data_IF_857758096309
#
_entry.id   IF_857758096309
#
_cell.length_a   1.000
_cell.length_b   1.000
_cell.length_c   1.000
_cell.angle_alpha   90.00
_cell.angle_beta   90.00
_cell.angle_gamma   90.00
#
_symmetry.space_group_name_H-M   'P 1'
#
loop_
_entity.id
_entity.type
_entity.pdbx_description
1 polymer ?
#
# COMPACT_ATOMS: atom_id res chain seq x y z
N UNK A 1 -43.11 14.36 -23.51
CA UNK A 1 -41.74 14.41 -24.63
C UNK A 1 -40.53 13.64 -23.54
N UNK A 2 -39.86 13.14 -23.79
CA UNK A 2 -38.68 12.41 -23.54
C UNK A 2 -37.61 13.43 -24.11
N UNK A 3 -36.42 13.87 -23.38
CA UNK A 3 -35.20 14.64 -23.14
C UNK A 3 -34.11 14.03 -23.70
N UNK A 4 -33.43 14.75 -24.62
CA UNK A 4 -32.75 13.88 -25.28
C UNK A 4 -31.25 13.73 -24.96
N UNK A 5 -30.58 12.35 -24.44
CA UNK A 5 -29.39 11.94 -24.06
C UNK A 5 -28.17 12.75 -24.69
N UNK A 6 -27.27 13.28 -24.73
CA UNK A 6 -26.11 14.23 -25.53
C UNK A 6 -24.86 12.60 -25.26
N UNK A 7 -24.94 12.64 -26.69
CA UNK A 7 -23.29 11.69 -27.24
C UNK A 7 -22.44 11.87 -26.35
N UNK A 8 -21.54 11.14 -26.05
CA UNK A 8 -20.30 11.14 -25.72
C UNK A 8 -19.32 11.40 -27.08
N UNK A 9 -18.56 12.80 -26.96
CA UNK A 9 -17.39 12.44 -27.94
C UNK A 9 -16.01 11.86 -27.51
N UNK A 10 -15.80 11.25 -28.49
CA UNK A 10 -14.57 10.04 -28.45
C UNK A 10 -13.52 11.20 -28.50
N UNK A 11 -12.28 10.79 -27.64
CA UNK A 11 -10.87 11.47 -27.36
C UNK A 11 -9.96 11.04 -28.59
N UNK A 12 -9.14 11.66 -28.73
CA UNK A 12 -8.36 11.29 -30.02
C UNK A 12 -7.23 10.42 -29.20
N UNK A 13 -6.86 9.34 -29.98
CA UNK A 13 -5.37 8.55 -29.97
C UNK A 13 -4.48 9.66 -30.32
N UNK A 14 -3.03 9.99 -28.87
CA UNK A 14 -1.68 10.13 -29.51
C UNK A 14 -1.24 9.05 -29.84
N UNK A 15 -0.18 9.52 -31.03
CA UNK A 15 0.75 8.81 -31.45
C UNK A 15 1.67 9.26 -31.45
N UNK A 16 2.63 7.82 -30.68
CA UNK A 16 3.96 8.52 -30.42
C UNK A 16 5.18 8.35 -31.41
N UNK A 17 5.87 9.68 -30.98
CA UNK A 17 6.98 10.00 -31.62
C UNK A 17 8.28 9.48 -31.57
N UNK A 18 9.42 8.61 -32.12
CA UNK A 18 10.62 8.22 -31.32
C UNK A 18 11.63 8.96 -32.21
N UNK A 19 12.18 9.80 -31.60
CA UNK A 19 13.53 10.80 -31.58
C UNK A 19 14.86 10.05 -31.00
N UNK A 20 15.17 9.35 -32.29
CA UNK A 20 17.08 8.75 -31.67
C UNK A 20 17.71 9.93 -31.69
N UNK A 21 18.68 10.20 -30.85
CA UNK A 21 19.71 11.28 -31.00
C UNK A 21 21.03 10.37 -30.62
N UNK A 22 21.84 10.45 -31.33
CA UNK A 22 23.53 9.31 -31.06
C UNK A 22 24.00 10.29 -29.80
N UNK A 23 24.70 9.75 -29.33
CA UNK A 23 26.02 10.59 -28.19
C UNK A 23 27.20 10.77 -28.95
N UNK A 24 27.69 12.06 -28.74
CA UNK A 24 28.95 12.53 -28.76
C UNK A 24 30.11 11.78 -28.19
N UNK A 25 31.34 11.40 -28.51
CA UNK A 25 32.28 10.89 -27.58
C UNK A 25 33.47 11.68 -27.10
N UNK A 26 33.33 11.77 -25.65
CA UNK A 26 34.20 12.47 -25.12
C UNK A 26 34.22 13.06 -23.71
N UNK A 27 34.34 11.94 -22.61
CA UNK A 27 34.77 12.52 -20.84
C UNK A 27 35.40 11.54 -20.50
N UNK A 28 36.35 11.23 -20.13
CA UNK A 28 36.76 10.31 -18.92
C UNK A 28 36.11 10.30 -17.85
N UNK A 29 35.38 9.03 -17.28
CA UNK A 29 34.66 9.15 -16.06
C UNK A 29 36.12 9.05 -14.60
N UNK A 30 36.22 9.76 -13.98
CA UNK A 30 36.82 9.62 -12.72
C UNK A 30 36.10 8.73 -11.80
N UNK A 31 36.84 7.68 -11.35
CA UNK A 31 36.61 6.96 -10.24
C UNK A 31 35.60 7.90 -9.04
N UNK A 32 33.90 7.79 -8.45
CA UNK A 32 33.75 7.85 -7.84
C UNK A 32 33.50 6.12 -7.14
N UNK A 33 34.47 5.97 -5.87
CA UNK A 33 33.61 5.10 -5.32
C UNK A 33 32.69 4.68 -4.47
N UNK A 34 31.74 3.76 -5.41
CA UNK A 34 30.73 3.17 -4.91
C UNK A 34 30.73 2.95 -3.50
N UNK A 35 30.11 2.89 -2.52
CA UNK A 35 30.35 1.97 -1.21
C UNK A 35 29.34 1.37 -1.51
N UNK A 36 29.56 0.33 -2.27
CA UNK A 36 28.15 -0.71 -2.49
C UNK A 36 28.00 -1.67 -1.14
N UNK A 37 26.95 -1.58 -0.67
CA UNK A 37 26.33 -2.27 0.75
C UNK A 37 26.40 -3.59 -0.39
N UNK A 38 27.93 -4.46 0.07
CA UNK A 38 27.52 -5.57 -0.17
C UNK A 38 26.23 -6.40 0.68
N UNK A 39 25.29 -6.86 0.42
CA UNK A 39 24.08 -7.79 1.25
C UNK A 39 25.10 -9.00 0.42
N UNK A 40 25.75 -9.59 1.65
CA UNK A 40 26.09 -10.86 1.59
C UNK A 40 25.46 -11.55 1.79
N UNK A 41 24.77 -12.08 0.61
CA UNK A 41 24.10 -12.96 0.66
C UNK A 41 24.66 -14.80 0.72
N UNK A 42 25.37 -15.02 2.19
CA UNK A 42 25.59 -15.90 2.27
C UNK A 42 25.01 -17.17 0.99
N UNK A 43 25.01 -17.46 0.13
CA UNK A 43 24.80 -18.72 -0.62
C UNK A 43 24.47 -20.10 0.34
N UNK A 44 23.09 -19.86 1.04
CA UNK A 44 23.31 -20.84 2.16
C UNK A 44 22.44 -22.08 0.42
N UNK A 45 23.38 -23.39 1.51
CA UNK A 45 23.45 -24.56 0.45
C UNK A 45 21.77 -24.95 0.71
N UNK A 46 21.80 -25.36 -0.72
CA UNK A 46 19.83 -25.82 -0.49
C UNK A 46 19.59 -26.67 0.24
N UNK A 47 18.64 -26.73 0.62
CA UNK A 47 17.81 -28.03 1.25
C UNK A 47 16.66 -28.71 1.12
N UNK A 48 16.83 -30.20 0.57
CA UNK A 48 15.78 -30.92 0.50
C UNK A 48 15.29 -31.82 1.98
N UNK A 49 14.31 -31.69 2.23
CA UNK A 49 13.40 -32.63 2.93
C UNK A 49 12.55 -33.69 2.42
N UNK A 50 12.98 -35.23 2.72
CA UNK A 50 12.49 -35.77 1.95
C UNK A 50 11.35 -36.57 3.25
N UNK A 51 10.22 -37.10 2.98
CA UNK A 51 9.05 -37.93 3.82
C UNK A 51 8.76 -38.95 2.80
N UNK A 52 9.16 -40.12 3.81
CA UNK A 52 9.19 -41.59 3.28
C UNK A 52 8.76 -42.14 4.35
N UNK A 53 8.23 -43.32 4.58
CA UNK A 53 7.82 -44.06 5.89
C UNK A 53 8.59 -46.00 5.73
N UNK A 54 9.29 -46.16 4.57
CA UNK A 54 9.98 -47.07 4.31
C UNK A 54 11.52 -47.10 4.55
N UNK A 55 12.00 -47.55 5.64
CA UNK A 55 13.52 -47.60 6.37
C UNK A 55 14.28 -48.27 5.54
N UNK A 56 13.52 -49.56 5.04
CA UNK A 56 13.98 -50.54 4.05
C UNK A 56 14.31 -50.33 2.20
N UNK A 57 13.68 -49.52 1.88
CA UNK A 57 13.30 -48.51 0.92
C UNK A 57 13.85 -46.93 1.03
N UNK A 58 14.78 -47.07 2.07
CA UNK A 58 15.03 -45.31 2.28
C UNK A 58 16.25 -44.98 0.99
N UNK A 59 15.81 -43.93 0.53
CA UNK A 59 16.01 -43.88 -0.98
C UNK A 59 17.66 -43.15 -0.59
N UNK A 60 18.54 -44.17 -1.17
CA UNK A 60 20.05 -43.73 -1.93
C UNK A 60 19.77 -42.73 -2.16
N UNK A 61 19.79 -41.00 -1.19
CA UNK A 61 19.58 -40.14 -2.20
C UNK A 61 21.66 -40.04 -2.31
N UNK A 62 21.72 -39.62 -3.68
CA UNK A 62 23.32 -39.89 -4.08
C UNK A 62 23.41 -38.62 -3.74
N UNK A 63 24.92 -38.21 -3.75
CA UNK A 63 25.36 -36.58 -3.30
C UNK A 63 24.91 -35.80 -4.62
N UNK A 64 24.27 -34.82 -4.07
CA UNK A 64 23.10 -33.67 -4.96
C UNK A 64 24.04 -32.52 -4.56
N UNK A 65 24.32 -31.96 -5.68
CA UNK A 65 25.00 -30.55 -6.11
C UNK A 65 23.88 -29.42 -6.31
N UNK A 66 23.76 -28.15 -5.82
CA UNK A 66 23.39 -27.19 -6.55
C UNK A 66 23.54 -26.20 -7.99
N UNK A 67 23.04 -25.72 -8.70
CA UNK A 67 23.56 -25.11 -9.54
C UNK A 67 25.24 -24.22 -9.13
N UNK A 68 25.76 -24.00 -8.10
CA UNK A 68 26.85 -23.47 -7.75
C UNK A 68 27.92 -24.89 -7.62
N UNK A 69 27.51 -25.91 -7.53
CA UNK A 69 28.61 -27.14 -7.40
C UNK A 69 28.22 -27.66 -5.67
N UNK A 70 27.99 -26.76 -4.91
CA UNK A 70 27.62 -26.83 -3.62
C UNK A 70 26.61 -28.18 -3.15
N UNK A 71 27.28 -28.92 -2.06
CA UNK A 71 26.18 -30.25 -1.59
C UNK A 71 24.82 -29.86 -1.33
N UNK A 72 23.53 -30.47 -1.42
CA UNK A 72 22.53 -30.23 -1.28
C UNK A 72 22.32 -31.34 0.23
N UNK A 73 21.94 -30.10 1.11
CA UNK A 73 21.67 -30.91 2.45
C UNK A 73 20.39 -31.77 2.27
N UNK A 74 20.52 -32.91 2.92
CA UNK A 74 19.40 -33.70 2.84
C UNK A 74 18.30 -34.29 4.20
N UNK A 75 17.54 -33.87 4.19
CA UNK A 75 16.97 -34.21 5.52
C UNK A 75 15.81 -35.27 5.29
N UNK A 76 15.44 -36.60 6.27
CA UNK A 76 14.60 -37.69 6.01
C UNK A 76 13.69 -37.39 6.93
N UNK A 77 12.35 -37.44 6.69
CA UNK A 77 11.10 -37.74 7.74
C UNK A 77 10.33 -38.47 7.52
N UNK A 78 10.17 -39.73 8.70
CA UNK A 78 9.17 -40.64 8.39
C UNK A 78 8.10 -40.77 8.48
N UNK A 79 7.60 -39.81 8.54
CA UNK A 79 5.86 -39.44 8.88
C UNK A 79 5.66 -37.88 8.75
N UNK A 80 4.75 -37.57 8.80
CA UNK A 80 4.29 -35.83 8.45
C UNK A 80 4.47 -35.37 10.16
N UNK A 81 4.58 -36.27 11.38
CA UNK A 81 4.65 -34.91 12.53
C UNK A 81 6.16 -34.94 12.50
N UNK A 82 6.89 -35.90 12.25
CA UNK A 82 8.18 -35.51 12.13
C UNK A 82 8.88 -34.43 10.64
N UNK A 83 8.04 -34.78 9.74
CA UNK A 83 8.11 -33.78 8.67
C UNK A 83 7.84 -32.48 9.46
N UNK A 84 6.70 -31.92 10.17
CA UNK A 84 6.25 -30.44 10.53
C UNK A 84 7.99 -29.77 11.57
N UNK A 85 8.56 -31.03 12.01
CA UNK A 85 9.22 -30.57 13.14
C UNK A 85 10.34 -30.09 12.16
N UNK A 86 11.09 -30.76 11.18
CA UNK A 86 11.93 -30.64 9.90
C UNK A 86 12.30 -29.26 9.01
N UNK A 87 10.13 -28.98 8.85
CA UNK A 87 10.27 -27.91 7.99
C UNK A 87 10.71 -26.40 8.80
N UNK A 88 11.94 -26.17 8.30
CA UNK A 88 12.03 -25.19 8.74
C UNK A 88 12.40 -23.86 7.58
N UNK A 89 12.97 -22.28 7.56
CA UNK A 89 13.02 -21.84 6.53
C UNK A 89 13.52 -21.82 5.65
N UNK A 90 14.94 -22.82 5.98
CA UNK A 90 16.12 -23.17 5.11
C UNK A 90 15.89 -24.36 4.15
N UNK A 91 14.35 -25.15 4.12
CA UNK A 91 14.19 -25.85 2.94
C UNK A 91 14.00 -25.56 2.08
N UNK A 92 14.33 -25.82 0.97
CA UNK A 92 13.67 -24.84 -0.40
C UNK A 92 12.40 -26.23 -1.61
N UNK A 93 12.95 -27.76 -1.21
CA UNK A 93 11.69 -28.18 -1.75
C UNK A 93 11.23 -29.38 -0.52
N UNK A 94 10.64 -30.28 -0.88
CA UNK A 94 10.13 -31.13 -0.37
C UNK A 94 9.77 -32.53 -1.27
N UNK A 95 10.52 -33.70 -1.45
CA UNK A 95 10.03 -34.96 -2.03
C UNK A 95 8.89 -35.36 -1.02
N UNK A 96 7.98 -35.75 -1.70
CA UNK A 96 6.84 -36.19 -0.56
C UNK A 96 6.20 -37.62 -1.14
N UNK A 97 6.87 -39.23 -0.65
CA UNK A 97 6.40 -40.13 -0.96
C UNK A 97 4.83 -40.56 -1.14
N UNK A 98 4.22 -40.45 -1.98
CA UNK A 98 2.36 -40.38 -2.29
C UNK A 98 1.87 -42.28 -1.79
N UNK A 99 3.18 -43.18 -1.28
CA UNK A 99 2.65 -44.35 -0.64
C UNK A 99 2.23 -44.07 0.89
N UNK A 100 2.97 -42.68 1.71
CA UNK A 100 2.46 -42.37 3.36
C UNK A 100 0.90 -42.46 3.59
N UNK A 101 0.37 -42.96 4.64
CA UNK A 101 -0.75 -42.82 4.62
C UNK A 101 -1.66 -41.33 5.64
N UNK A 102 -2.39 -40.92 4.51
CA UNK A 102 -2.75 -39.98 5.14
C UNK A 102 -3.22 -39.70 6.80
N UNK A 103 -3.12 -38.41 7.30
CA UNK A 103 -3.53 -38.50 8.82
C UNK A 103 -4.35 -38.35 9.75
N UNK A 104 -4.49 -39.41 10.38
CA UNK A 104 -5.66 -40.31 11.31
C UNK A 104 -5.94 -41.45 10.69
N UNK A 105 -5.18 -42.18 9.99
CA UNK A 105 -5.45 -43.62 10.04
C UNK A 105 -4.52 -44.50 10.30
N UNK A 106 -4.32 -44.89 11.88
CA UNK A 106 -3.54 -46.12 12.26
C UNK A 106 -3.43 -47.33 11.43
N UNK A 107 -2.72 -47.73 10.93
CA UNK A 107 -2.37 -48.89 10.24
C UNK A 107 -2.75 -50.13 11.48
N UNK A 108 -3.40 -50.72 11.86
CA UNK A 108 -3.95 -52.01 12.88
C UNK A 108 -2.66 -53.08 12.27
N UNK A 109 -1.81 -53.19 13.31
CA UNK A 109 -1.07 -54.09 13.14
C UNK A 109 -1.05 -55.61 13.67
N UNK A 110 -1.94 -56.27 12.28
CA UNK A 110 -2.00 -57.70 12.49
C UNK A 110 -1.51 -58.16 13.17
N UNK A 111 -2.10 -58.67 14.20
CA UNK A 111 -1.48 -59.66 15.03
C UNK A 111 -2.60 -61.14 14.82
N UNK A 112 -1.29 -61.97 14.21
CA UNK A 112 -1.97 -63.36 13.99
C UNK A 112 -2.95 -64.22 15.58
N UNK A 113 -3.77 -64.25 15.21
CA UNK A 113 -4.68 -65.01 16.38
C UNK A 113 -6.01 -65.60 15.58
N UNK A 114 -5.33 -66.94 15.88
CA UNK A 114 -6.24 -68.31 15.07
C UNK A 114 -7.70 -68.74 15.75
N UNK A 115 -8.88 -69.02 15.14
CA UNK A 115 -9.88 -69.58 15.21
C UNK A 115 -11.52 -69.35 15.45
N UNK A 116 -12.41 -70.08 14.28
CA UNK A 116 -13.24 -70.78 14.23
C UNK A 116 -14.49 -69.93 14.70
N UNK A 117 -15.62 -70.00 13.59
CA UNK A 117 -16.94 -70.47 13.89
C UNK A 117 -17.89 -69.72 12.88
N UNK A 118 -18.68 -70.87 12.27
CA UNK A 118 -19.48 -70.78 11.48
C UNK A 118 -20.89 -69.40 11.15
N UNK A 119 -21.29 -69.17 9.95
CA UNK A 119 -22.56 -68.85 10.08
C UNK A 119 -23.31 -68.05 9.16
N UNK A 120 -23.52 -68.24 8.02
CA UNK A 120 -24.77 -67.78 7.09
C UNK A 120 -25.52 -66.30 7.04
N UNK A 121 -25.63 -66.52 5.58
CA UNK A 121 -25.79 -65.74 4.48
C UNK A 121 -26.35 -64.08 4.40
N UNK A 122 -26.31 -63.75 3.45
CA UNK A 122 -27.34 -62.54 3.29
C UNK A 122 -26.50 -61.51 2.02
N UNK A 123 -26.88 -61.83 1.32
CA UNK A 123 -27.03 -60.81 -0.05
C UNK A 123 -26.60 -59.70 -0.61
N UNK A 124 -25.51 -59.62 -1.65
CA UNK A 124 -26.13 -58.41 -2.30
C UNK A 124 -25.86 -56.60 -2.13
N UNK A 125 -25.43 -56.21 -2.60
CA UNK A 125 -25.03 -54.67 -3.32
C UNK A 125 -23.21 -54.27 -3.38
N UNK A 126 -23.19 -53.87 -3.99
CA UNK A 126 -22.49 -53.44 -4.98
C UNK A 126 -22.27 -51.53 -4.92
N UNK A 127 -21.04 -51.25 -4.26
CA UNK A 127 -20.46 -50.01 -4.41
C UNK A 127 -19.68 -49.86 -3.78
N UNK A 128 -18.10 -49.79 -4.24
CA UNK A 128 -17.32 -49.28 -3.28
C UNK A 128 -15.95 -49.59 -3.85
N UNK A 129 -15.52 -48.90 -5.08
CA UNK A 129 -14.65 -48.58 -5.78
C UNK A 129 -14.16 -46.95 -6.02
N UNK A 130 -14.74 -45.91 -5.83
CA UNK A 130 -14.16 -44.91 -5.55
C UNK A 130 -13.67 -44.16 -4.02
N UNK A 131 -13.88 -44.79 -3.74
CA UNK A 131 -13.29 -44.10 -1.60
C UNK A 131 -11.92 -44.22 -1.24
N UNK A 132 -11.09 -45.08 -1.99
CA UNK A 132 -9.85 -45.16 -2.16
C UNK A 132 -9.02 -44.36 -2.61
N UNK A 133 -9.17 -43.62 -3.60
CA UNK A 133 -8.47 -43.37 -4.85
C UNK A 133 -8.67 -41.59 -3.88
N UNK A 134 -9.68 -40.93 -3.71
CA UNK A 134 -9.62 -39.88 -2.76
C UNK A 134 -8.99 -39.59 -1.65
N UNK A 135 -8.38 -40.65 -0.68
CA UNK A 135 -7.79 -40.26 0.54
C UNK A 135 -6.26 -40.73 -0.31
N UNK A 136 -5.78 -41.30 -0.84
CA UNK A 136 -4.45 -40.94 -1.14
C UNK A 136 -3.37 -39.66 -1.83
N UNK A 137 -4.12 -38.91 -1.86
CA UNK A 137 -4.23 -37.42 -2.13
C UNK A 137 -3.72 -36.47 -0.94
N UNK A 138 -4.86 -37.32 -0.16
CA UNK A 138 -4.77 -36.34 1.26
C UNK A 138 -3.26 -36.13 2.44
N UNK A 139 -2.98 -36.68 1.91
CA UNK A 139 -0.99 -36.21 2.41
C UNK A 139 -0.56 -35.19 1.88
N UNK A 140 -0.94 -35.27 0.62
CA UNK A 140 -0.04 -34.35 -0.33
C UNK A 140 -0.88 -33.07 -0.36
N UNK A 141 -2.22 -32.70 0.12
CA UNK A 141 -3.09 -31.67 0.63
C UNK A 141 -2.60 -31.39 1.48
N UNK A 142 -2.31 -31.73 2.88
CA UNK A 142 -1.70 -31.71 3.99
C UNK A 142 -0.73 -31.04 3.65
N UNK A 143 0.50 -31.56 3.35
CA UNK A 143 1.62 -30.77 3.19
C UNK A 143 2.11 -29.80 1.86
N UNK A 144 1.31 -29.70 1.02
CA UNK A 144 0.63 -28.14 0.78
C UNK A 144 0.65 -27.22 1.23
N UNK A 145 -0.96 -27.27 2.32
CA UNK A 145 -1.06 -26.58 3.39
C UNK A 145 -0.37 -26.14 4.14
N UNK A 146 0.68 -27.05 4.43
CA UNK A 146 1.62 -26.72 5.72
C UNK A 146 2.70 -25.89 5.07
N UNK A 147 3.00 -26.35 3.89
CA UNK A 147 4.36 -25.72 3.33
C UNK A 147 4.04 -24.92 2.29
N UNK A 148 3.04 -23.90 2.60
CA UNK A 148 2.52 -23.27 1.04
C UNK A 148 3.53 -22.42 0.27
N UNK A 149 5.26 -21.87 1.13
CA UNK A 149 5.78 -21.17 0.10
C UNK A 149 6.90 -22.29 -0.33
N UNK A 150 7.01 -23.98 0.17
CA UNK A 150 7.92 -24.48 -1.15
C UNK A 150 7.31 -25.59 -2.03
N UNK A 151 8.40 -25.67 -2.82
CA UNK A 151 8.38 -26.32 -3.59
C UNK A 151 8.11 -27.79 -3.22
N UNK A 152 6.94 -28.72 -4.07
CA UNK A 152 6.95 -30.25 -3.16
C UNK A 152 6.68 -31.07 -4.84
N UNK A 153 7.81 -32.30 -4.88
CA UNK A 153 7.96 -32.78 -5.86
C UNK A 153 6.74 -34.36 -5.36
N UNK A 154 6.13 -35.47 -5.86
CA UNK A 154 5.64 -36.11 -5.88
C UNK A 154 6.52 -37.61 -5.97
N UNK A 155 6.92 -38.20 -5.61
CA UNK A 155 7.72 -39.66 -5.74
C UNK A 155 6.48 -40.71 -5.74
N UNK A 156 6.34 -41.50 -6.40
CA UNK A 156 5.66 -42.29 -6.84
C UNK A 156 5.79 -43.65 -7.80
N UNK A 157 5.37 -45.15 -7.65
CA UNK A 157 5.69 -45.73 -8.59
C UNK A 157 5.69 -45.61 -10.17
N UNK A 158 6.66 -46.86 -10.87
CA UNK A 158 6.64 -46.45 -11.93
C UNK A 158 5.39 -46.61 -13.11
N UNK A 159 4.83 -47.28 -12.42
CA UNK A 159 3.28 -47.65 -13.24
C UNK A 159 1.92 -46.77 -12.15
N UNK A 160 2.34 -45.77 -12.12
CA UNK A 160 1.06 -44.80 -11.43
C UNK A 160 1.11 -43.94 -12.25
N UNK A 161 0.67 -43.31 -13.43
CA UNK A 161 1.36 -42.14 -14.17
C UNK A 161 -0.47 -41.19 -13.72
N UNK A 162 -1.40 -41.89 -13.71
CA UNK A 162 -2.76 -41.30 -13.34
C UNK A 162 -2.93 -40.39 -12.22
N UNK A 163 -1.56 -41.19 -10.94
CA UNK A 163 -1.91 -40.77 -9.38
C UNK A 163 -0.76 -39.60 -9.97
N UNK A 164 0.33 -39.99 -10.16
CA UNK A 164 1.68 -38.64 -10.80
C UNK A 164 0.87 -37.74 -11.28
N UNK A 165 0.38 -37.77 -12.30
CA UNK A 165 -0.50 -36.46 -12.81
C UNK A 165 -1.94 -35.70 -11.95
N UNK A 166 -2.10 -36.46 -11.11
CA UNK A 166 -3.17 -35.75 -10.40
C UNK A 166 -2.61 -35.29 -9.12
N UNK A 167 -1.32 -35.75 -8.81
CA UNK A 167 -0.84 -34.67 -7.69
C UNK A 167 -0.35 -33.54 -8.37
N UNK A 168 0.18 -33.52 -9.47
CA UNK A 168 0.18 -32.20 -10.11
C UNK A 168 -0.80 -31.18 -10.29
N UNK A 169 -2.44 -31.72 -10.66
CA UNK A 169 -3.26 -31.46 -10.51
C UNK A 169 -3.29 -30.47 -9.14
N UNK A 170 -3.16 -30.91 -7.97
CA UNK A 170 -3.51 -30.84 -6.57
C UNK A 170 -2.59 -29.70 -5.92
N UNK A 171 -1.47 -29.84 -7.04
CA UNK A 171 -0.13 -28.62 -6.53
C UNK A 171 1.07 -28.75 -6.60
N UNK A 172 1.82 -30.13 -6.57
CA UNK A 172 2.59 -30.46 -6.63
C UNK A 172 3.46 -29.37 -7.78
N UNK A 173 4.93 -29.17 -7.87
CA UNK A 173 5.50 -28.71 -8.59
C UNK A 173 5.86 -29.79 -10.20
N UNK A 174 6.32 -30.95 -9.29
CA UNK A 174 6.34 -31.86 -10.60
C UNK A 174 6.47 -33.43 -9.65
N UNK A 175 6.01 -34.33 -10.21
CA UNK A 175 6.52 -35.85 -9.96
C UNK A 175 7.65 -36.43 -10.68
N UNK A 176 8.16 -37.70 -9.52
CA UNK A 176 9.09 -38.75 -10.13
C UNK A 176 8.59 -40.02 -9.70
N UNK A 177 9.52 -40.90 -10.66
CA UNK A 177 9.56 -42.17 -10.39
C UNK A 177 10.56 -42.80 -9.32
N UNK A 178 10.56 -44.05 -8.61
CA UNK A 178 11.11 -44.16 -7.78
C UNK A 178 12.11 -44.93 -8.96
N UNK A 179 11.60 -45.83 -9.59
CA UNK A 179 12.80 -46.68 -10.22
C UNK A 179 13.47 -46.03 -11.72
N UNK A 180 13.21 -44.63 -11.36
CA UNK A 180 13.97 -43.79 -12.54
C UNK A 180 14.75 -42.62 -11.77
N UNK A 181 14.70 -42.99 -10.76
CA UNK A 181 15.19 -41.47 -9.32
C UNK A 181 17.06 -42.02 -9.89
N UNK A 182 17.52 -40.87 -10.55
CA UNK A 182 18.66 -40.83 -10.73
C UNK A 182 19.26 -39.48 -9.78
N UNK A 183 20.72 -39.08 -9.82
CA UNK A 183 21.12 -37.79 -8.91
C UNK A 183 20.75 -36.60 -9.75
N UNK A 184 20.66 -36.74 -11.47
CA UNK A 184 20.80 -35.74 -12.28
C UNK A 184 19.32 -35.67 -12.59
N UNK A 185 18.33 -36.63 -12.35
CA UNK A 185 17.09 -36.33 -12.49
C UNK A 185 16.57 -35.62 -11.65
N UNK A 186 16.83 -36.23 -10.14
CA UNK A 186 16.75 -35.38 -9.05
C UNK A 186 17.08 -33.96 -8.91
N UNK A 187 18.26 -33.56 -9.13
CA UNK A 187 18.98 -32.71 -9.08
C UNK A 187 18.00 -31.64 -10.28
N UNK A 188 18.27 -31.76 -11.14
CA UNK A 188 17.20 -31.17 -11.92
C UNK A 188 15.78 -30.47 -11.98
N UNK A 189 14.83 -31.55 -11.30
CA UNK A 189 13.46 -31.38 -10.65
C UNK A 189 13.57 -30.59 -9.60
N UNK A 190 14.35 -30.93 -8.54
CA UNK A 190 14.66 -29.84 -7.22
C UNK A 190 14.58 -28.59 -8.01
N UNK A 191 15.64 -28.03 -8.38
CA UNK A 191 15.81 -26.75 -9.47
C UNK A 191 15.12 -26.46 -10.01
N UNK A 192 15.03 -27.35 -10.98
CA UNK A 192 13.22 -26.97 -11.95
C UNK A 192 11.99 -26.05 -10.77
N UNK A 193 11.70 -27.07 -9.49
CA UNK A 193 10.75 -26.99 -9.03
C UNK A 193 10.72 -25.57 -8.07
N UNK A 194 12.27 -25.55 -7.44
CA UNK A 194 12.40 -24.25 -6.54
C UNK A 194 12.12 -23.25 -7.50
N UNK A 195 13.09 -23.06 -8.41
CA UNK A 195 12.71 -21.77 -9.57
C UNK A 195 11.08 -21.31 -9.58
N UNK A 196 10.47 -22.57 -10.28
CA UNK A 196 8.82 -22.33 -10.29
C UNK A 196 8.36 -21.68 -9.33
N UNK A 197 8.30 -22.48 -8.04
CA UNK A 197 7.91 -22.00 -6.95
C UNK A 197 7.90 -20.87 -6.68
N UNK A 198 9.41 -20.34 -6.78
CA UNK A 198 9.80 -18.75 -6.64
C UNK A 198 9.00 -17.94 -7.69
N UNK A 199 9.19 -18.09 -8.87
CA UNK A 199 8.05 -17.38 -9.94
C UNK A 199 7.02 -18.03 -9.40
N UNK A 200 6.11 -18.45 -9.64
CA UNK A 200 4.63 -18.56 -9.27
C UNK A 200 4.68 -17.66 -7.86
N UNK A 201 5.23 -17.57 -6.43
CA UNK A 201 5.19 -16.67 -5.28
C UNK A 201 5.50 -15.40 -6.01
N UNK A 202 6.27 -14.66 -6.98
CA UNK A 202 7.11 -13.84 -7.31
C UNK A 202 5.58 -12.72 -7.87
N UNK A 203 5.46 -13.88 -9.01
CA UNK A 203 3.80 -13.46 -9.77
C UNK A 203 2.74 -13.26 -9.02
N UNK A 204 2.48 -14.23 -8.07
CA UNK A 204 1.25 -13.24 -7.23
C UNK A 204 1.80 -12.31 -6.45
N UNK A 205 2.56 -11.98 -5.54
CA UNK A 205 3.42 -10.51 -4.98
C UNK A 205 2.96 -9.57 -6.11
N UNK A 206 3.45 -9.94 -7.57
CA UNK A 206 3.25 -8.25 -8.06
C UNK A 206 2.18 -8.18 -8.22
N UNK A 207 0.96 -9.57 -8.87
CA UNK A 207 -0.31 -9.79 -8.90
C UNK A 207 -0.93 -8.92 -8.18
N UNK A 208 -0.61 -9.35 -6.65
CA UNK A 208 -1.58 -8.33 -5.69
C UNK A 208 -1.42 -7.15 -5.33
N UNK A 209 -0.43 -6.46 -5.73
CA UNK A 209 0.30 -5.78 -5.55
C UNK A 209 -0.06 -4.46 -6.75
N UNK A 210 -0.51 -4.73 -8.18
CA UNK A 210 -1.19 -4.06 -8.68
C UNK A 210 -2.32 -3.92 -8.03
N UNK A 211 -3.10 -5.09 -7.78
CA UNK A 211 -4.46 -4.91 -7.44
C UNK A 211 -4.74 -4.12 -6.11
N UNK A 212 -4.07 -3.66 -5.65
CA UNK A 212 -3.81 -3.27 -4.10
C UNK A 212 -3.78 -1.61 -4.58
N UNK A 213 -2.44 -1.25 -6.07
CA UNK A 213 -2.04 -0.18 -6.61
C UNK A 213 -3.36 0.14 -7.31
N UNK A 214 -3.94 -0.19 -7.54
CA UNK A 214 -4.92 0.10 -8.83
C UNK A 214 -6.47 0.25 -7.78
N UNK A 215 -6.52 -0.46 -6.82
CA UNK A 215 -7.99 -0.21 -5.88
C UNK A 215 -7.64 1.18 -5.11
N UNK A 216 -6.45 1.12 -4.92
CA UNK A 216 -5.59 2.54 -4.01
C UNK A 216 -6.07 4.15 -5.38
N UNK A 217 -5.32 3.58 -6.02
CA UNK A 217 -5.33 4.63 -7.11
C UNK A 217 -7.18 4.98 -7.73
N UNK A 218 -7.95 4.35 -7.27
CA UNK A 218 -9.73 4.63 -7.45
C UNK A 218 -9.96 5.37 -6.34
N UNK A 219 -9.59 4.90 -4.86
CA UNK A 219 -10.07 5.43 -3.80
C UNK A 219 -9.43 6.96 -3.94
N UNK A 220 -8.35 7.00 -4.21
CA UNK A 220 -7.28 8.32 -4.01
C UNK A 220 -8.23 9.43 -4.77
N UNK A 221 -8.69 9.18 -6.40
CA UNK A 221 -9.69 9.79 -7.53
C UNK A 221 -10.97 10.10 -6.49
N UNK A 222 -11.16 9.33 -5.93
CA UNK A 222 -12.75 9.62 -4.74
C UNK A 222 -12.47 10.59 -3.98
N UNK A 223 -11.57 10.39 -3.57
CA UNK A 223 -11.02 11.08 -1.93
C UNK A 223 -10.54 12.84 -2.13
N UNK A 224 -9.41 12.52 -3.30
CA UNK A 224 -8.89 14.22 -3.47
C UNK A 224 -10.08 14.69 -4.44
N UNK A 225 -10.47 15.96 -3.74
CA UNK A 225 -11.35 17.09 -4.77
C UNK A 225 -10.71 17.45 -6.10
N UNK A 226 -11.71 17.39 -6.60
CA UNK A 226 -11.55 18.33 -8.01
C UNK A 226 -12.37 19.68 -7.30
N UNK A 227 -11.31 21.06 -7.63
CA UNK A 227 -11.85 22.21 -6.81
C UNK A 227 -12.79 22.63 -8.19
N UNK A 228 -13.56 23.46 -7.28
CA UNK A 228 -14.95 23.97 -8.38
C UNK A 228 -14.35 25.02 -8.42
N UNK A 229 -13.73 26.11 -9.02
CA UNK A 229 -13.26 27.15 -9.40
C UNK A 229 -13.71 27.67 -10.63
N UNK A 230 -13.94 26.96 -11.88
CA UNK A 230 -14.36 27.66 -13.17
C UNK A 230 -15.26 29.35 -13.40
N UNK A 231 -14.27 29.97 -14.14
CA UNK A 231 -14.67 31.31 -14.00
C UNK A 231 -13.95 31.99 -12.54
N UNK A 232 -13.12 31.75 -11.67
CA UNK A 232 -12.52 32.26 -11.16
C UNK A 232 -11.07 32.74 -11.61
N UNK A 233 -10.65 34.18 -11.42
CA UNK A 233 -9.52 34.76 -11.90
C UNK A 233 -8.42 34.33 -10.80
N UNK A 234 -8.59 33.72 -10.10
CA UNK A 234 -7.30 33.23 -8.71
C UNK A 234 -6.80 31.45 -9.80
N UNK A 235 -5.25 31.65 -9.49
CA UNK A 235 -5.15 30.01 -10.25
C UNK A 235 -5.07 29.15 -8.06
N UNK A 236 -5.00 28.04 -8.78
CA UNK A 236 -5.08 27.43 -7.90
C UNK A 236 -4.11 25.92 -7.98
N UNK A 237 -3.16 25.43 -7.19
CA UNK A 237 -2.60 24.67 -6.81
C UNK A 237 -2.64 23.51 -5.67
N UNK A 238 -2.66 22.62 -5.44
CA UNK A 238 -2.68 21.62 -4.39
C UNK A 238 -1.76 20.83 -4.57
N UNK A 239 -1.16 20.25 -3.36
CA UNK A 239 -0.11 18.85 -3.03
C UNK A 239 -0.88 18.19 -1.50
N UNK A 240 -1.02 16.68 -1.93
CA UNK A 240 -1.06 15.74 -0.80
C UNK A 240 0.36 14.59 -1.01
N UNK A 241 0.78 14.79 0.29
CA UNK A 241 1.66 13.60 0.73
C UNK A 241 1.17 12.44 1.80
N UNK A 242 1.22 11.30 1.65
CA UNK A 242 0.62 10.17 2.87
C UNK A 242 2.20 10.20 3.42
N UNK A 243 1.90 10.31 4.81
CA UNK A 243 2.93 10.13 5.79
C UNK A 243 3.88 8.43 5.70
N UNK A 244 4.04 7.85 6.55
CA UNK A 244 4.80 7.05 6.94
C UNK A 244 4.06 5.65 6.93
N UNK A 245 2.60 5.41 6.93
CA UNK A 245 1.56 4.69 7.27
C UNK A 245 1.19 4.40 5.60
N UNK A 246 1.92 3.35 5.06
CA UNK A 246 1.33 2.88 3.70
C UNK A 246 0.17 2.75 2.88
N UNK A 247 -0.81 3.50 4.14
CA UNK A 247 -1.76 4.34 3.82
C UNK A 247 -1.89 5.18 3.11
N UNK A 248 -2.68 5.11 2.05
CA UNK A 248 -3.15 5.76 0.91
C UNK A 248 -3.47 7.78 1.36
N UNK A 249 -4.00 7.27 2.18
CA UNK A 249 -4.75 8.74 3.23
C UNK A 249 -4.71 8.54 4.02
N UNK A 250 -4.28 9.77 5.08
CA UNK A 250 -4.53 10.20 6.18
C UNK A 250 -5.66 11.15 6.55
N UNK A 251 -5.60 11.53 7.69
CA UNK A 251 -6.68 12.69 8.34
C UNK A 251 -6.55 13.66 7.58
N UNK A 252 -5.66 14.34 6.52
CA UNK A 252 -5.68 15.64 5.96
C UNK A 252 -6.36 15.47 4.74
N UNK A 253 -7.09 16.84 4.52
CA UNK A 253 -8.72 17.06 3.53
C UNK A 253 -8.05 18.73 3.40
N UNK A 254 -8.62 18.70 1.56
CA UNK A 254 -9.22 20.23 1.69
C UNK A 254 -10.09 20.11 0.60
N UNK A 255 -10.57 21.74 -0.02
CA UNK A 255 -11.13 21.49 -0.83
C UNK A 255 -11.32 23.36 -1.42
N UNK A 256 -11.75 23.83 -2.15
CA UNK A 256 -12.07 25.18 -2.80
C UNK A 256 -13.18 25.31 -4.08
N UNK A 257 -14.07 26.00 -3.44
CA UNK A 257 -14.80 26.22 -4.30
C UNK A 257 -15.48 27.38 -4.72
N UNK A 258 -15.97 27.85 -5.83
CA UNK A 258 -16.53 29.34 -6.33
C UNK A 258 -17.84 29.31 -6.18
N UNK A 259 -18.69 30.25 -5.40
CA UNK A 259 -20.17 30.26 -5.20
C UNK A 259 -20.73 31.61 -6.69
N UNK A 260 -22.22 31.41 -6.88
CA UNK A 260 -22.80 31.76 -7.71
C UNK A 260 -22.18 33.84 -7.68
N UNK A 261 -22.33 34.06 -6.31
CA UNK A 261 -21.98 35.61 -6.45
C UNK A 261 -20.44 35.99 -6.15
N UNK A 262 -19.48 35.14 -7.01
CA UNK A 262 -18.46 35.01 -6.96
C UNK A 262 -17.09 35.29 -6.24
N UNK A 263 -17.75 34.46 -4.58
CA UNK A 263 -16.95 33.89 -3.92
C UNK A 263 -16.17 32.77 -3.40
N UNK A 264 -14.75 32.73 -3.77
CA UNK A 264 -14.09 31.81 -3.26
C UNK A 264 -13.81 31.35 -2.07
N UNK A 265 -14.24 30.01 -1.52
CA UNK A 265 -13.91 29.27 -0.79
C UNK A 265 -13.22 28.46 -0.70
N UNK A 266 -12.25 28.28 0.14
CA UNK A 266 -11.23 27.24 0.61
C UNK A 266 -10.70 27.10 1.71
N UNK A 267 -10.73 25.56 2.01
CA UNK A 267 -10.85 25.15 3.52
C UNK A 267 -8.91 23.83 3.17
N UNK A 268 -8.62 24.16 4.30
CA UNK A 268 -7.88 22.84 4.67
C UNK A 268 -8.25 22.17 6.33
N UNK A 269 -7.72 20.87 6.08
CA UNK A 269 -7.91 20.11 7.81
C UNK A 269 -7.33 19.36 7.83
N UNK A 270 -7.20 18.76 9.20
CA UNK A 270 -6.73 17.47 9.17
C UNK A 270 -7.49 16.83 10.62
N UNK A 271 -7.81 15.20 9.99
CA UNK A 271 -7.95 14.70 11.72
C UNK A 271 -7.11 14.26 12.32
N UNK A 272 -7.51 14.54 13.64
CA UNK A 272 -6.14 13.92 14.61
C UNK A 272 -6.26 12.23 14.47
N UNK A 273 -5.25 11.94 14.44
CA UNK A 273 -4.86 10.32 14.20
C UNK A 273 -4.86 9.72 12.71
N UNK A 274 -4.13 8.62 12.41
CA UNK A 274 -3.99 8.04 10.93
C UNK A 274 -4.30 6.98 10.79
N UNK A 275 -5.30 6.82 9.51
CA UNK A 275 -5.33 5.68 9.07
C UNK A 275 -6.70 5.83 8.02
N UNK A 276 -7.42 4.30 7.68
CA UNK A 276 -9.06 4.72 6.83
C UNK A 276 -9.79 5.74 7.56
N UNK A 277 -9.85 5.20 9.01
CA UNK A 277 -10.96 5.62 9.36
C UNK A 277 -11.05 7.04 9.68
N UNK A 278 -10.15 7.71 9.92
CA UNK A 278 -9.66 8.81 10.21
C UNK A 278 -9.75 9.45 8.31
N UNK A 279 -9.19 8.74 7.59
CA UNK A 279 -9.47 9.21 5.91
C UNK A 279 -10.60 9.58 5.33
N UNK A 280 -11.60 8.73 6.12
CA UNK A 280 -13.14 8.56 6.00
C UNK A 280 -13.51 9.31 6.54
N UNK A 281 -13.79 10.01 7.29
CA UNK A 281 -13.96 11.28 8.48
C UNK A 281 -13.68 12.68 7.37
N UNK A 282 -12.10 12.55 7.13
CA UNK A 282 -11.86 13.90 5.97
C UNK A 282 -12.80 14.10 4.79
N UNK A 283 -13.18 13.03 4.13
CA UNK A 283 -13.83 13.31 3.07
C UNK A 283 -15.58 13.73 3.87
N UNK A 284 -16.04 12.64 4.91
CA UNK A 284 -17.42 13.49 4.68
C UNK A 284 -16.89 14.66 6.04
N UNK A 285 -16.05 15.03 6.32
CA UNK A 285 -16.07 16.77 6.22
C UNK A 285 -15.83 17.64 5.47
N UNK A 286 -15.14 17.07 4.24
CA UNK A 286 -15.00 18.17 3.19
C UNK A 286 -16.39 17.81 2.37
N UNK A 287 -17.10 16.93 2.30
CA UNK A 287 -18.21 16.95 1.33
C UNK A 287 -19.45 17.64 2.18
N UNK A 288 -19.12 17.33 3.57
CA UNK A 288 -20.54 18.26 4.31
C UNK A 288 -19.67 19.72 4.04
N UNK A 289 -18.62 20.85 4.26
CA UNK A 289 -18.47 21.31 4.43
C UNK A 289 -18.65 22.13 2.81
N UNK A 290 -18.57 21.30 1.71
CA UNK A 290 -18.93 21.59 0.33
C UNK A 290 -20.37 21.79 0.35
N UNK A 291 -21.45 21.35 0.64
CA UNK A 291 -22.70 21.52 0.93
C UNK A 291 -23.13 22.67 1.57
N UNK A 292 -22.35 22.90 2.95
CA UNK A 292 -22.76 24.02 4.18
C UNK A 292 -22.61 24.87 3.46
N UNK A 293 -21.49 25.14 2.33
CA UNK A 293 -21.03 26.51 1.61
C UNK A 293 -21.64 26.63 0.31
N UNK A 294 -22.08 25.71 -0.23
CA UNK A 294 -23.25 25.89 -1.55
C UNK A 294 -24.73 26.35 -0.86
N UNK A 295 -24.88 25.96 0.24
CA UNK A 295 -26.16 26.50 1.50
C UNK A 295 -25.85 27.51 1.50
N UNK A 296 -24.97 28.52 1.79
CA UNK A 296 -24.55 29.83 1.88
C UNK A 296 -24.14 30.18 3.04
N UNK A 297 -23.77 29.02 3.92
CA UNK A 297 -23.00 28.93 5.06
C UNK A 297 -21.45 29.56 5.39
N UNK A 298 -21.28 30.09 6.18
CA UNK A 298 -19.44 31.03 6.09
C UNK A 298 -19.22 30.88 7.59
N UNK A 299 -17.93 31.08 7.94
CA UNK A 299 -17.31 31.70 9.19
C UNK A 299 -17.72 30.69 10.28
N UNK A 300 -18.10 31.03 11.62
CA UNK A 300 -18.68 30.72 12.78
C UNK A 300 -20.10 29.55 12.69
N UNK A 301 -21.04 30.21 12.43
CA UNK A 301 -21.90 29.14 12.12
C UNK A 301 -21.91 27.87 10.75
N UNK A 302 -21.22 28.09 9.70
CA UNK A 302 -20.64 26.88 9.06
C UNK A 302 -19.61 25.96 9.77
N UNK A 303 -18.84 26.16 10.38
CA UNK A 303 -18.07 25.24 11.73
C UNK A 303 -18.37 24.79 12.74
N UNK A 304 -19.57 25.39 13.59
CA UNK A 304 -20.23 25.21 14.41
C UNK A 304 -21.82 24.12 13.99
N UNK A 305 -22.10 24.12 12.20
CA UNK A 305 -22.32 22.91 11.60
C UNK A 305 -21.78 21.60 11.50
N UNK A 306 -20.54 21.95 11.08
CA UNK A 306 -19.15 21.49 10.47
C UNK A 306 -19.05 20.52 11.84
N UNK A 307 -18.91 21.00 13.07
CA UNK A 307 -18.34 19.99 14.38
C UNK A 307 -19.79 19.56 14.90
N UNK A 308 -21.04 19.51 14.76
CA UNK A 308 -22.04 18.98 14.89
C UNK A 308 -22.53 17.53 13.65
N UNK A 309 -22.03 17.31 12.71
CA UNK A 309 -21.49 16.57 11.60
C UNK A 309 -20.48 15.34 12.48
N UNK A 310 -19.13 15.81 12.66
CA UNK A 310 -18.29 15.74 13.27
C UNK A 310 -18.25 14.48 14.67
N UNK A 311 -19.06 14.97 15.42
CA UNK A 311 -19.61 14.51 16.62
C UNK A 311 -20.75 13.31 16.28
N UNK A 312 -21.13 13.79 15.34
CA UNK A 312 -22.35 12.29 15.13
C UNK A 312 -21.25 11.36 14.30
N UNK A 313 -20.65 11.27 13.56
CA UNK A 313 -19.66 10.61 12.65
C UNK A 313 -18.50 10.11 13.21
N UNK A 314 -17.96 10.97 14.18
CA UNK A 314 -16.26 10.41 14.56
C UNK A 314 -16.82 8.99 15.58
N UNK A 315 -16.16 7.72 15.72
CA UNK A 315 -16.28 6.44 16.31
C UNK A 315 -16.28 6.63 17.79
N UNK A 316 -15.29 7.96 18.44
CA UNK A 316 -14.98 8.36 19.36
C UNK A 316 -14.54 9.43 19.91
N UNK A 317 -14.78 10.28 21.06
CA UNK A 317 -15.05 11.49 21.74
C UNK A 317 -14.03 11.89 21.34
N UNK A 318 -12.59 10.99 21.64
CA UNK A 318 -11.28 11.25 21.13
C UNK A 318 -10.68 12.25 20.16
N UNK A 319 -11.81 11.57 19.41
CA UNK A 319 -11.38 12.06 17.51
C UNK A 319 -12.14 14.16 17.65
N UNK A 320 -10.75 14.29 17.00
CA UNK A 320 -11.20 16.21 16.71
C UNK A 320 -10.51 16.46 15.42
N UNK A 321 -11.02 17.46 14.60
CA UNK A 321 -10.21 18.04 13.40
C UNK A 321 -10.07 19.12 13.54
N UNK A 322 -8.94 19.96 13.71
CA UNK A 322 -8.27 20.87 13.15
C UNK A 322 -8.73 21.42 11.55
N UNK A 323 -8.93 23.03 11.33
CA UNK A 323 -9.71 23.18 10.39
C UNK A 323 -9.27 24.65 9.94
N UNK A 324 -8.84 24.87 8.62
CA UNK A 324 -8.61 26.69 8.06
C UNK A 324 -9.49 26.65 7.40
N UNK A 325 -10.77 27.90 7.38
CA UNK A 325 -11.58 28.31 6.03
C UNK A 325 -10.79 29.51 6.00
N UNK A 326 -11.32 29.78 4.85
CA UNK A 326 -10.78 31.26 3.73
C UNK A 326 -12.09 31.58 2.84
N UNK A 327 -12.90 32.51 3.04
CA UNK A 327 -13.49 33.12 2.23
C UNK A 327 -13.71 34.38 1.39
N UNK A 328 -12.81 34.25 0.09
CA UNK A 328 -12.28 35.52 -0.72
C UNK A 328 -13.05 35.91 -1.59
N UNK A 329 -13.11 37.19 -1.29
CA UNK A 329 -14.37 38.30 -1.89
C UNK A 329 -14.18 38.25 -3.69
N UNK A 330 -15.35 38.40 -4.14
CA UNK A 330 -15.17 38.06 -5.88
C UNK A 330 -13.82 39.34 -6.12
N UNK A 331 -14.07 40.40 -5.63
CA UNK A 331 -12.57 41.65 -6.31
C UNK A 331 -11.49 40.83 -5.91
N UNK A 332 -11.10 39.47 -5.18
CA UNK A 332 -9.89 39.38 -4.98
C UNK A 332 -8.84 40.24 -3.78
N UNK A 333 -9.70 40.64 -3.33
CA UNK A 333 -8.75 41.45 -2.23
C UNK A 333 -8.85 42.13 -0.65
N UNK A 334 -9.90 40.90 -0.12
CA UNK A 334 -10.14 40.57 1.10
C UNK A 334 -10.39 39.11 1.26
N UNK A 335 -10.40 38.66 2.26
CA UNK A 335 -10.55 37.19 3.18
C UNK A 335 -11.13 37.65 4.43
N UNK A 336 -11.88 36.60 4.61
CA UNK A 336 -12.50 36.17 5.69
C UNK A 336 -12.28 34.64 6.17
N UNK A 337 -10.86 34.55 7.31
CA UNK A 337 -10.46 33.65 7.47
C UNK A 337 -11.36 32.91 8.96
N UNK A 338 -11.18 31.99 9.14
CA UNK A 338 -11.49 31.50 10.76
C UNK A 338 -10.51 29.89 10.56
N UNK A 339 -10.21 29.90 12.04
CA UNK A 339 -9.06 28.92 12.30
C UNK A 339 -9.82 28.12 13.18
N UNK A 340 -9.96 26.39 13.27
CA UNK A 340 -10.16 25.82 14.42
C UNK A 340 -8.75 25.11 14.92
N UNK A 341 -8.24 25.59 15.32
CA UNK A 341 -6.99 24.88 15.84
C UNK A 341 -5.83 24.71 15.20
N UNK A 342 -5.73 25.26 13.49
CA UNK A 342 -5.10 24.81 12.39
C UNK A 342 -4.27 26.04 12.41
N UNK A 343 -2.97 25.40 12.14
CA UNK A 343 -1.74 26.43 11.25
C UNK A 343 -2.41 27.48 10.72
N UNK A 344 -1.99 28.46 10.87
CA UNK A 344 -2.14 30.30 10.39
C UNK A 344 -1.73 29.58 8.98
N UNK A 345 -2.49 30.43 7.57
CA UNK A 345 -1.95 30.80 6.54
C UNK A 345 -0.87 31.77 5.95
N UNK A 346 0.12 31.05 5.52
CA UNK A 346 1.14 32.42 5.09
C UNK A 346 0.56 33.07 3.74
N UNK A 347 0.76 34.33 3.91
CA UNK A 347 0.81 34.83 2.28
C UNK A 347 1.48 35.50 2.40
N UNK A 348 1.87 35.23 0.86
CA UNK A 348 3.23 36.93 0.14
C UNK A 348 2.33 37.56 -0.76
N UNK A 349 2.33 38.80 -0.15
CA UNK A 349 1.90 40.28 -1.07
C UNK A 349 3.17 40.88 -1.75
N UNK A 350 2.66 41.32 -3.72
CA UNK A 350 3.72 41.97 -4.28
C UNK A 350 4.75 42.53 -3.39
N UNK A 351 5.79 42.60 -3.94
CA UNK A 351 7.04 43.53 -3.14
C UNK A 351 6.84 43.48 -1.05
N UNK A 352 6.19 42.09 -0.75
CA UNK A 352 6.40 42.14 0.52
C UNK A 352 7.09 40.84 0.66
N UNK A 353 7.52 40.50 1.87
CA UNK A 353 8.10 38.80 2.82
C UNK A 353 6.68 38.67 2.60
N UNK A 354 7.01 37.14 2.52
CA UNK A 354 5.67 36.06 3.27
C UNK A 354 5.94 36.16 4.31
N UNK A 355 4.56 35.99 5.30
CA UNK A 355 4.57 35.98 6.50
C UNK A 355 3.25 35.43 6.91
N UNK A 356 2.86 34.95 8.13
CA UNK A 356 1.86 34.31 8.34
C UNK A 356 0.91 35.34 8.91
N UNK A 357 -0.27 34.99 8.25
CA UNK A 357 -1.54 35.74 9.10
C UNK A 357 -2.01 36.42 10.00
N UNK A 358 -2.16 37.10 10.85
CA UNK A 358 -2.46 36.81 12.29
C UNK A 358 -3.60 35.55 12.81
N UNK A 359 -3.50 34.86 13.92
CA UNK A 359 -4.13 34.30 14.62
C UNK A 359 -4.61 34.57 15.93
N UNK A 360 -5.12 35.32 16.37
CA UNK A 360 -5.21 35.89 17.47
C UNK A 360 -6.77 35.36 18.14
N UNK A 361 -7.36 35.50 17.04
CA UNK A 361 -8.58 34.92 17.09
C UNK A 361 -8.70 33.35 16.96
N UNK A 362 -8.33 32.44 16.93
CA UNK A 362 -8.04 30.96 16.10
C UNK A 362 -8.83 30.21 17.99
N UNK A 363 -10.08 29.46 16.98
CA UNK A 363 -11.06 29.13 17.85
C UNK A 363 -10.63 27.55 18.20
N UNK A 364 -10.89 26.76 18.88
CA UNK A 364 -10.56 25.22 19.48
C UNK A 364 -10.75 24.44 17.87
N UNK A 365 -9.92 23.39 17.60
CA UNK A 365 -10.34 21.96 16.86
C UNK A 365 -12.03 21.65 16.84
N UNK A 366 -12.47 21.40 15.62
CA UNK A 366 -13.82 20.67 15.90
C UNK A 366 -13.80 19.57 16.85
N UNK A 367 -15.12 19.60 17.81
CA UNK A 367 -14.92 18.33 18.51
C UNK A 367 -14.62 18.31 19.95
N UNK A 368 -13.27 19.06 20.50
CA UNK A 368 -12.46 19.68 21.58
C UNK A 368 -13.35 20.19 22.48
N UNK A 369 -14.37 21.23 22.30
CA UNK A 369 -15.42 22.01 23.34
C UNK A 369 -16.40 22.03 22.57
N UNK A 370 -17.61 21.65 23.21
CA UNK A 370 -18.87 21.80 22.97
C UNK A 370 -19.18 23.89 23.06
N UNK A 371 -20.20 23.63 22.26
CA UNK A 371 -20.49 25.13 22.50
C UNK A 371 -19.29 26.27 21.14
N UNK A 372 -17.72 25.62 21.19
CA UNK A 372 -17.29 26.88 20.66
C UNK A 372 -17.83 27.49 19.70
N UNK A 373 -16.70 28.52 19.40
CA UNK A 373 -16.63 29.60 18.39
C UNK A 373 -15.53 30.10 18.13
N UNK A 374 -15.74 30.28 16.68
CA UNK A 374 -15.17 30.46 15.43
C UNK A 374 -14.60 31.93 15.09
N UNK A 375 -14.39 33.11 15.61
CA UNK A 375 -14.65 33.80 15.55
C UNK A 375 -14.18 34.42 13.62
N UNK A 376 -14.79 35.24 13.03
CA UNK A 376 -14.44 35.43 11.60
C UNK A 376 -13.17 36.73 11.42
N UNK A 377 -12.06 36.58 11.29
CA UNK A 377 -11.22 37.66 10.95
C UNK A 377 -11.32 38.05 9.68
N UNK A 378 -11.09 39.53 9.33
CA UNK A 378 -11.43 40.40 7.43
C UNK A 378 -9.94 40.63 7.89
N UNK A 379 -9.08 39.93 6.78
CA UNK A 379 -7.22 39.83 6.15
C UNK A 379 -7.56 41.04 4.98
N UNK A 380 -7.11 41.85 4.65
CA UNK A 380 -7.00 42.24 3.39
C UNK A 380 -5.41 42.02 2.42
N UNK A 381 -5.95 41.37 1.71
CA UNK A 381 -4.90 40.38 0.61
C UNK A 381 -4.19 41.40 -0.40
N UNK A 382 -4.40 42.51 -0.81
CA UNK A 382 -4.25 43.19 -1.66
C UNK A 382 -4.60 43.07 -3.18
N UNK A 383 -3.29 43.81 -4.04
CA UNK A 383 -4.10 43.36 -5.30
C UNK A 383 -3.45 42.09 -6.15
N UNK A 384 -1.84 41.61 -5.86
CA UNK A 384 -1.57 40.48 -6.18
C UNK A 384 -0.75 40.05 -4.97
N UNK A 385 -1.00 38.59 -4.77
CA UNK A 385 -0.85 37.86 -3.94
C UNK A 385 -0.48 35.97 -3.45
N UNK A 386 0.12 35.62 -3.40
CA UNK A 386 0.08 34.19 -2.84
C UNK A 386 -0.73 33.52 -1.43
N UNK A 387 -1.75 32.90 -1.19
CA UNK A 387 -2.18 32.55 -0.04
C UNK A 387 -1.20 31.04 -0.19
N UNK A 388 -0.82 30.49 0.77
CA UNK A 388 -0.88 28.96 1.11
C UNK A 388 -1.55 28.37 2.42
N UNK A 389 -2.37 27.50 2.58
CA UNK A 389 -2.56 26.55 3.61
C UNK A 389 -2.01 25.44 3.62
N UNK A 390 -1.95 24.96 4.96
CA UNK A 390 -1.09 23.87 5.02
C UNK A 390 -1.19 23.20 6.23
N UNK A 391 -0.87 21.68 6.28
CA UNK A 391 -1.31 21.02 7.34
C UNK A 391 -0.01 20.89 8.09
N UNK A 392 -0.26 20.54 9.45
CA UNK A 392 0.96 20.65 10.57
C UNK A 392 1.88 19.15 10.05
N UNK A 393 1.95 18.28 9.10
CA UNK A 393 3.05 17.63 8.56
C UNK A 393 4.30 18.56 7.57
N UNK A 394 4.10 19.84 7.30
CA UNK A 394 4.89 20.67 6.53
C UNK A 394 5.62 21.18 7.30
N UNK A 395 5.28 21.27 8.59
CA UNK A 395 6.12 21.92 10.15
C UNK A 395 6.61 20.85 10.92
N UNK A 396 5.98 19.87 11.27
CA UNK A 396 6.37 18.94 11.58
C UNK A 396 8.18 18.08 11.22
N UNK A 397 8.56 18.45 10.21
CA UNK A 397 9.66 18.10 9.52
C UNK A 397 10.87 18.57 10.30
N UNK A 398 11.82 18.21 10.06
CA UNK A 398 12.52 18.28 10.61
C UNK A 398 13.74 19.48 10.29
N UNK A 399 14.75 19.98 11.34
CA UNK A 399 15.41 21.28 10.83
C UNK A 399 16.55 21.11 9.82
N UNK A 400 17.25 19.67 10.37
CA UNK A 400 18.41 18.91 8.85
C UNK A 400 18.20 17.73 9.45
N UNK A 401 18.59 16.44 8.07
CA UNK A 401 18.97 15.40 8.64
C UNK A 401 19.59 14.77 10.10
N UNK A 402 18.81 13.98 10.31
CA UNK A 402 18.95 13.42 11.52
C UNK A 402 19.14 14.03 12.93
N UNK A 403 18.50 15.36 12.63
CA UNK A 403 18.16 16.07 13.89
C UNK A 403 16.68 15.52 14.74
N UNK A 404 16.54 15.59 15.92
CA UNK A 404 15.63 15.67 16.56
C UNK A 404 14.44 16.71 16.94
N UNK A 405 15.01 18.24 16.03
CA UNK A 405 14.26 19.34 16.24
C UNK A 405 13.51 19.42 15.39
N UNK A 406 12.17 19.95 15.41
CA UNK A 406 10.90 20.53 14.36
C UNK A 406 11.35 21.48 13.96
N UNK A 407 11.04 21.46 12.51
CA UNK A 407 11.10 22.52 12.05
C UNK A 407 10.30 23.96 12.24
N UNK A 408 9.32 23.46 12.32
CA UNK A 408 8.34 24.82 12.88
C UNK A 408 7.67 25.54 11.89
N UNK A 409 6.86 26.34 12.70
CA UNK A 409 6.36 27.53 11.51
C UNK A 409 7.44 28.28 11.15
N UNK A 410 8.35 28.98 12.46
CA UNK A 410 9.50 29.85 11.52
C UNK A 410 10.76 29.28 10.27
N UNK A 411 11.04 27.92 10.93
CA UNK A 411 11.64 26.99 10.02
C UNK A 411 10.79 27.15 8.45
N UNK A 412 9.57 26.89 8.23
CA UNK A 412 8.87 26.67 7.18
C UNK A 412 8.70 28.10 6.67
N UNK A 413 8.37 29.23 7.16
CA UNK A 413 8.53 30.15 6.54
C UNK A 413 9.50 31.18 6.18
N UNK A 414 11.17 30.43 6.95
CA UNK A 414 12.20 30.81 6.16
C UNK A 414 12.46 30.00 4.98
N UNK A 415 12.13 28.52 4.71
CA UNK A 415 12.19 27.76 3.73
C UNK A 415 11.30 28.33 2.56
N UNK A 416 10.23 28.54 3.09
CA UNK A 416 8.86 29.34 1.74
C UNK A 416 9.33 30.64 1.44
N UNK A 417 9.90 31.52 2.11
CA UNK A 417 10.73 32.68 1.96
C UNK A 417 12.00 32.72 0.71
N UNK A 418 12.92 31.84 1.18
CA UNK A 418 14.02 31.67 0.32
C UNK A 418 13.29 31.19 -1.34
N UNK A 419 12.78 29.89 -1.12
CA UNK A 419 12.15 29.35 -2.12
C UNK A 419 11.34 30.36 -3.33
N UNK A 420 10.97 31.36 -2.43
CA UNK A 420 9.92 32.48 -3.33
C UNK A 420 11.30 32.95 -4.06
N UNK A 421 12.35 33.57 -2.70
CA UNK A 421 13.76 34.52 -3.58
C UNK A 421 13.95 34.13 -4.62
N UNK A 422 13.85 32.15 -4.69
CA UNK A 422 14.71 31.53 -6.27
C UNK A 422 13.93 31.39 -7.25
N UNK A 423 12.51 32.32 -7.01
CA UNK A 423 11.51 32.47 -8.27
C UNK A 423 10.78 31.08 -8.38
N UNK A 424 10.44 30.85 -7.25
CA UNK A 424 9.56 29.30 -7.24
C UNK A 424 8.17 30.10 -7.49
N UNK A 425 7.47 29.45 -7.88
CA UNK A 425 5.86 29.80 -7.87
C UNK A 425 4.63 28.50 -8.23
N UNK A 426 3.66 29.00 -7.61
CA UNK A 426 1.95 27.88 -8.53
C UNK A 426 3.44 26.43 -7.78
N UNK A 427 2.66 25.33 -8.37
CA UNK A 427 2.84 24.35 -8.28
C UNK A 427 4.11 23.77 -7.80
N UNK A 428 5.27 24.72 -8.40
CA UNK A 428 6.70 24.31 -8.52
C UNK A 428 7.19 24.41 -7.49
N UNK A 429 6.68 25.51 -6.31
CA UNK A 429 7.01 26.31 -5.30
C UNK A 429 6.37 25.01 -4.27
N UNK A 430 4.76 24.31 -4.28
CA UNK A 430 4.45 23.27 -3.64
C UNK A 430 5.17 22.27 -3.85
N UNK A 431 5.40 21.51 -4.79
CA UNK A 431 6.69 20.57 -5.42
C UNK A 431 8.01 20.51 -4.29
N UNK A 432 8.57 21.58 -4.21
CA UNK A 432 9.96 22.10 -3.75
C UNK A 432 9.48 22.09 -1.97
N UNK A 433 8.41 22.70 -1.84
CA UNK A 433 8.54 22.81 -0.01
C UNK A 433 8.13 20.82 0.38
N UNK A 434 7.48 20.66 -0.03
CA UNK A 434 7.13 19.44 0.40
C UNK A 434 8.32 18.30 0.25
N UNK A 435 9.17 18.50 -1.03
CA UNK A 435 10.26 17.72 -1.36
C UNK A 435 11.10 17.68 -0.57
N UNK A 436 11.66 19.11 -0.15
CA UNK A 436 12.86 19.81 1.14
C UNK A 436 12.40 18.98 2.58
N UNK A 437 10.90 19.27 3.09
CA UNK A 437 10.84 18.45 4.34
C UNK A 437 10.82 16.89 4.36
N UNK A 438 10.23 16.43 3.17
CA UNK A 438 10.47 14.93 3.07
C UNK A 438 12.23 14.57 2.75
N UNK A 439 12.87 15.37 2.67
CA UNK A 439 14.42 15.11 2.27
C UNK A 439 15.36 15.06 3.33
N UNK A 440 15.33 16.51 3.90
CA UNK A 440 15.16 16.53 5.34
C UNK A 440 14.42 15.38 6.50
N UNK A 441 13.74 14.87 6.51
CA UNK A 441 13.39 13.61 7.46
C UNK A 441 13.87 12.39 6.90
N UNK A 442 14.91 12.27 5.84
CA UNK A 442 15.45 11.37 5.57
C UNK A 442 14.96 10.35 4.18
N UNK A 443 14.04 11.14 3.40
CA UNK A 443 13.35 10.39 2.44
C UNK A 443 12.02 9.76 2.24
N UNK A 444 11.36 10.18 3.79
CA UNK A 444 10.42 9.85 4.30
C UNK A 444 9.27 11.50 4.74
N UNK A 445 7.76 11.30 4.91
CA UNK A 445 7.09 12.00 5.80
C UNK A 445 7.06 11.70 7.07
N UNK A 446 7.45 12.29 8.37
CA UNK A 446 6.37 11.69 9.68
C UNK A 446 5.10 11.47 9.99
N UNK A 447 4.50 12.49 9.14
CA UNK A 447 2.85 12.88 9.04
C UNK A 447 2.34 12.53 7.57
N UNK A 448 0.83 13.10 7.67
CA UNK A 448 0.27 13.14 5.94
C UNK A 448 0.42 14.63 6.36
N UNK A 449 1.05 15.27 4.55
CA UNK A 449 1.14 16.40 4.46
C UNK A 449 0.20 17.22 3.26
N UNK A 450 -0.74 17.94 3.45
CA UNK A 450 -1.67 18.59 2.51
C UNK A 450 -1.22 20.20 2.57
N UNK A 451 -1.30 20.73 1.11
CA UNK A 451 -0.86 22.10 1.16
C UNK A 451 -1.82 22.61 -0.42
N UNK A 452 -2.09 23.72 -0.03
CA UNK A 452 -2.73 24.31 -0.69
C UNK A 452 -2.73 25.91 -0.88
N UNK A 453 -2.31 26.37 -2.15
CA UNK A 453 -1.52 27.65 -3.22
C UNK A 453 -2.71 27.61 -3.91
N UNK A 454 -3.52 29.47 -3.12
CA UNK A 454 -3.99 30.34 -4.31
C UNK A 454 -3.16 31.39 -4.41
N UNK A 455 -3.80 31.70 -5.71
CA UNK A 455 -2.58 33.20 -6.43
C UNK A 455 -3.69 33.75 -7.15
N UNK A 456 -3.12 35.27 -7.18
CA UNK A 456 -3.69 36.06 -7.68
C UNK A 456 -2.74 36.80 -8.27
N UNK A 457 -2.87 36.67 -9.83
CA UNK A 457 -1.61 37.51 -10.58
C UNK A 457 -2.06 38.75 -10.37
N UNK A 458 -0.90 39.96 -11.10
CA UNK A 458 -1.27 41.63 -11.39
C UNK A 458 -2.03 41.16 -12.39
N UNK A 459 -3.15 42.53 -12.52
CA UNK A 459 -4.53 42.57 -13.48
C UNK A 459 -3.65 43.09 -14.27
N UNK A 460 -3.42 42.60 -15.78
CA UNK A 460 -2.72 42.99 -17.12
C UNK A 460 -3.52 44.71 -17.27
#
# INVERSE_FOLDING_TARGET
MPVPIPRQRAVPAVEGGQAQTAPDPGVEPSQARTAGAEHSSASLGMTLLVIEDDPAQTLSVPALLDAAGKPIKVRTARNLTEAERLLTDDVHCILLDLSLPAPGRTVASGGAGSSGGAGASGSSGGAGASDGAADELGTLKHVLRLAPRHAVLALTASNDIERATEAVRVGAQDYLFRDELDSRVLTRAIRYAVERKRADIAQRQLTESRLRAQENARLERGLLPTPLLDGSPLRFAARYRPGRSRALLGGDFYDAVRTPDGTVHAMIGDVCGHGPDEAALGVELRIAWRALTFAGLCGDELLSTLQQVLEHERPDDEIFATLCTVDISPDGRRAGLCLAGHPSPLIARSGGLAELLPYENSGPALGLLPRARWPRQQVELGGAWSLMLYTDGLIEGRVEAGSKRRLGQDGMVAMVRRQISEGLSGDGLLQAAVSEVRDLNGGELTDDVAVVLLERGPRA
#
